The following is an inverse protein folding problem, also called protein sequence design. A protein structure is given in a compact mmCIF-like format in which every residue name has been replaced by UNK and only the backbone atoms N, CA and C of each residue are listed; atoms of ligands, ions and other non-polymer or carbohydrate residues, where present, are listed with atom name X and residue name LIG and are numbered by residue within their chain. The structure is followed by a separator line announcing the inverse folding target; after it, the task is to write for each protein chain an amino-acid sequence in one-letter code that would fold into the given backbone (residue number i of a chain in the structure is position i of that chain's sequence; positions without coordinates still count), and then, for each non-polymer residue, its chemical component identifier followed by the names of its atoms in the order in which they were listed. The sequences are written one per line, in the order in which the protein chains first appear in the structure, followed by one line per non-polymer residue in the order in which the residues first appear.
data_IF_541423047211
#
_entry.id   IF_541423047211
#
_cell.length_a   1.000
_cell.length_b   1.000
_cell.length_c   1.000
_cell.angle_alpha   90.00
_cell.angle_beta   90.00
_cell.angle_gamma   90.00
#
_symmetry.space_group_name_H-M   'P 1'
#
loop_
_entity.id
_entity.type
_entity.pdbx_description
1 polymer ?
#
# COMPACT_ATOMS: atom_id res chain seq x y z
N UNK A 1 2.94 -54.44 23.96
CA UNK A 1 3.89 -54.07 23.77
C UNK A 1 3.79 -53.13 22.67
N UNK A 2 4.37 -53.89 21.76
CA UNK A 2 4.90 -53.80 20.71
C UNK A 2 3.71 -52.92 19.69
N UNK A 3 2.25 -53.37 19.88
CA UNK A 3 1.07 -52.99 19.18
C UNK A 3 0.82 -51.41 19.55
N UNK A 4 1.21 -51.13 21.07
CA UNK A 4 1.08 -49.90 21.73
C UNK A 4 1.91 -48.92 21.26
N UNK A 5 3.31 -49.15 21.11
CA UNK A 5 4.39 -48.63 20.57
C UNK A 5 4.12 -48.38 18.85
N UNK A 6 3.44 -48.97 18.56
CA UNK A 6 3.06 -48.60 17.28
C UNK A 6 1.54 -47.48 17.04
N UNK A 7 0.99 -47.89 17.77
CA UNK A 7 -0.65 -46.98 17.71
C UNK A 7 0.33 -45.75 18.06
N UNK A 8 1.13 -45.71 19.02
CA UNK A 8 1.96 -44.33 19.52
C UNK A 8 2.60 -43.43 18.52
N UNK A 9 3.15 -44.73 17.69
CA UNK A 9 4.24 -44.08 16.59
C UNK A 9 3.44 -43.26 15.72
N UNK A 10 2.39 -43.74 14.78
CA UNK A 10 1.34 -43.53 14.05
C UNK A 10 0.13 -42.39 14.60
N UNK A 11 0.28 -42.39 15.53
CA UNK A 11 -0.21 -40.93 15.97
C UNK A 11 0.55 -39.92 16.20
N UNK A 12 2.12 -40.21 16.44
CA UNK A 12 2.83 -38.99 16.39
C UNK A 12 3.22 -39.06 15.03
N UNK A 13 3.59 -39.37 13.47
CA UNK A 13 3.29 -39.42 12.84
C UNK A 13 2.19 -38.16 12.08
N UNK A 14 0.65 -38.46 12.57
CA UNK A 14 0.04 -38.10 12.30
C UNK A 14 -0.14 -36.13 12.26
N UNK A 15 0.71 -36.31 14.03
CA UNK A 15 0.64 -35.03 14.59
C UNK A 15 2.25 -34.41 13.90
N UNK A 16 3.02 -35.05 13.62
CA UNK A 16 4.18 -34.30 12.68
C UNK A 16 3.60 -33.87 11.22
N UNK A 17 2.85 -34.50 11.07
CA UNK A 17 2.38 -34.03 9.52
C UNK A 17 1.36 -33.16 9.28
N UNK A 18 0.32 -32.97 10.71
CA UNK A 18 -0.20 -31.68 10.95
C UNK A 18 0.36 -30.75 11.12
N UNK A 19 1.57 -30.63 11.57
CA UNK A 19 2.07 -29.53 12.69
C UNK A 19 2.98 -29.28 11.31
N UNK A 20 3.37 -29.97 10.09
CA UNK A 20 4.12 -29.52 8.63
C UNK A 20 3.42 -29.15 7.75
N UNK A 21 2.13 -29.33 7.66
CA UNK A 21 0.99 -28.95 6.91
C UNK A 21 0.65 -27.36 7.21
N UNK A 22 0.13 -26.98 9.02
CA UNK A 22 0.33 -25.79 9.35
C UNK A 22 1.76 -24.92 9.03
N UNK A 23 2.50 -25.41 9.19
CA UNK A 23 4.17 -24.26 9.05
C UNK A 23 3.96 -24.08 7.27
N UNK A 24 3.36 -25.30 6.51
CA UNK A 24 3.39 -24.59 4.94
C UNK A 24 2.64 -23.45 4.78
N UNK A 25 1.45 -23.66 5.57
CA UNK A 25 0.09 -22.66 5.35
C UNK A 25 0.46 -20.82 5.61
N UNK A 26 2.01 -20.97 6.72
CA UNK A 26 2.37 -20.21 7.91
C UNK A 26 2.83 -19.50 6.39
N UNK A 27 3.67 -20.44 6.09
CA UNK A 27 5.24 -19.73 4.97
C UNK A 27 4.90 -18.72 4.01
N UNK A 28 3.38 -18.69 3.73
CA UNK A 28 2.77 -17.83 2.17
C UNK A 28 2.87 -16.77 2.65
N UNK A 29 3.02 -16.14 3.66
CA UNK A 29 2.92 -14.27 3.69
C UNK A 29 3.78 -14.09 4.65
N UNK A 30 5.30 -14.02 4.02
CA UNK A 30 5.92 -12.81 4.60
C UNK A 30 7.62 -12.85 3.39
N UNK A 31 7.42 -12.51 2.33
CA UNK A 31 7.96 -12.28 1.15
C UNK A 31 8.66 -10.52 1.47
N UNK A 32 9.49 -11.03 2.67
CA UNK A 32 10.62 -9.73 2.48
C UNK A 32 11.66 -8.98 1.46
N UNK A 33 11.05 -8.26 0.58
CA UNK A 33 11.29 -7.83 -0.42
C UNK A 33 12.03 -6.72 -0.04
N UNK A 34 13.23 -6.95 0.23
CA UNK A 34 14.52 -6.39 -0.21
C UNK A 34 15.22 -6.18 -0.86
N UNK A 35 15.20 -4.90 -1.82
CA UNK A 35 16.47 -4.83 -2.39
C UNK A 35 15.96 -4.33 -4.10
N UNK A 36 14.54 -4.56 -4.56
CA UNK A 36 13.92 -3.96 -5.91
C UNK A 36 13.94 -2.29 -6.07
N UNK A 37 14.44 -1.83 -6.52
CA UNK A 37 14.17 -0.32 -6.72
C UNK A 37 12.53 -0.40 -7.66
N UNK A 38 11.76 0.02 -6.96
CA UNK A 38 10.23 -0.13 -7.60
C UNK A 38 9.59 1.42 -7.92
N UNK A 39 9.26 1.93 -9.03
CA UNK A 39 8.76 2.83 -9.88
C UNK A 39 7.25 3.63 -9.38
N UNK A 40 7.03 5.16 -9.39
CA UNK A 40 5.96 5.12 -9.04
C UNK A 40 4.76 4.69 -9.50
N UNK A 41 4.77 3.96 -10.44
CA UNK A 41 3.28 2.86 -10.99
C UNK A 41 2.89 2.28 -10.24
N UNK A 42 4.28 1.25 -9.81
CA UNK A 42 4.04 0.18 -8.73
C UNK A 42 3.54 0.41 -7.57
N UNK A 43 3.92 1.54 -6.71
CA UNK A 43 3.32 1.79 -5.83
C UNK A 43 1.66 2.53 -6.04
N UNK A 44 1.22 2.99 -6.67
CA UNK A 44 0.36 3.63 -7.20
C UNK A 44 -0.95 2.47 -7.69
N UNK A 45 -0.75 1.26 -8.60
CA UNK A 45 -1.20 0.25 -8.92
C UNK A 45 -1.60 -0.12 -7.68
N UNK A 46 -0.41 -0.83 -6.51
CA UNK A 46 -0.79 -1.35 -5.30
C UNK A 46 -1.83 -1.08 -4.99
N UNK A 47 -1.34 0.56 -4.30
CA UNK A 47 -2.51 1.25 -3.12
C UNK A 47 -4.08 1.44 -3.74
N UNK A 48 -4.27 2.08 -5.24
CA UNK A 48 -5.06 2.30 -5.83
C UNK A 48 -6.03 0.96 -5.90
N UNK A 49 -5.53 -0.30 -5.91
CA UNK A 49 -6.12 -1.69 -6.10
C UNK A 49 -6.40 -1.98 -4.52
N UNK A 50 -6.03 -2.17 -3.13
CA UNK A 50 -5.86 -1.80 -1.96
C UNK A 50 -7.44 -0.58 -1.73
N UNK A 51 -7.57 0.40 -1.99
CA UNK A 51 -8.65 0.89 -1.91
C UNK A 51 -9.78 0.70 -2.54
N UNK A 52 -9.44 -0.20 -3.72
CA UNK A 52 -10.76 -0.40 -4.53
C UNK A 52 -11.09 1.08 -5.49
N UNK A 53 -10.08 1.35 -5.57
CA UNK A 53 -9.99 2.97 -6.66
C UNK A 53 -10.27 2.16 -8.20
N UNK A 54 -10.39 3.70 -9.33
CA UNK A 54 -10.27 3.71 -10.28
C UNK A 54 -8.37 4.10 -10.84
N UNK A 55 -7.41 3.23 -11.57
CA UNK A 55 -6.51 3.69 -11.95
C UNK A 55 -6.67 5.10 -12.85
N UNK A 56 -6.06 5.75 -12.78
CA UNK A 56 -5.47 6.70 -14.01
C UNK A 56 -6.89 7.24 -14.77
N UNK A 57 -7.49 8.25 -13.66
CA UNK A 57 -8.73 8.37 -13.82
C UNK A 57 -8.32 10.14 -14.57
N UNK A 58 -9.21 9.81 -15.89
CA UNK A 58 -9.16 10.93 -17.27
C UNK A 58 -9.83 11.54 -16.96
N UNK A 59 -9.53 13.54 -16.51
CA UNK A 59 -10.11 14.56 -16.41
C UNK A 59 -10.61 15.24 -17.44
N UNK A 60 -11.99 16.02 -18.09
CA UNK A 60 -12.10 16.46 -18.96
C UNK A 60 -11.18 17.34 -19.92
N UNK A 61 -10.04 17.96 -19.05
CA UNK A 61 -8.83 18.70 -19.56
C UNK A 61 -7.88 17.70 -19.70
N UNK A 62 -8.03 16.31 -19.71
CA UNK A 62 -7.30 15.13 -19.88
C UNK A 62 -5.46 15.17 -18.78
N UNK A 63 -6.19 15.73 -17.65
CA UNK A 63 -4.91 15.80 -16.39
C UNK A 63 -5.79 14.31 -16.21
N UNK A 64 -5.14 13.45 -15.16
CA UNK A 64 -5.19 12.05 -14.66
C UNK A 64 -5.09 11.94 -13.35
N UNK A 65 -6.11 11.39 -12.61
CA UNK A 65 -6.02 10.84 -11.76
C UNK A 65 -5.34 9.98 -11.11
N UNK A 66 -4.65 9.96 -10.17
CA UNK A 66 -3.48 8.45 -10.25
C UNK A 66 -5.15 6.95 -9.63
N UNK A 67 -5.20 7.70 -8.38
CA UNK A 67 -6.21 6.55 -8.17
C UNK A 67 -7.91 7.48 -7.73
N UNK A 68 -9.02 7.24 -8.48
CA UNK A 68 -9.88 7.51 -8.00
C UNK A 68 -10.78 6.66 -7.06
N UNK A 69 -11.09 7.28 -6.10
CA UNK A 69 -12.02 6.00 -5.08
C UNK A 69 -13.18 6.68 -5.50
N UNK A 70 -14.23 6.39 -4.51
CA UNK A 70 -15.71 6.74 -3.69
C UNK A 70 -15.59 7.99 -3.29
N UNK A 71 -14.58 8.23 -2.41
CA UNK A 71 -14.48 9.41 -1.33
C UNK A 71 -13.08 10.40 -1.82
N UNK A 72 -12.17 9.67 -2.32
CA UNK A 72 -10.62 10.61 -2.41
C UNK A 72 -10.23 10.92 -3.74
N UNK A 73 -10.06 11.25 -4.01
CA UNK A 73 -8.91 11.62 -5.42
C UNK A 73 -7.67 12.03 -5.30
N UNK A 74 -6.43 10.67 -5.32
CA UNK A 74 -5.09 10.55 -4.49
C UNK A 74 -4.43 10.71 -6.09
N UNK A 75 -3.36 11.50 -5.61
CA UNK A 75 -1.94 11.82 -6.56
C UNK A 75 -1.57 10.91 -5.98
N UNK A 76 -0.41 10.15 -6.44
CA UNK A 76 0.50 9.15 -5.88
C UNK A 76 2.09 9.57 -6.64
N UNK A 77 3.18 9.89 -5.82
CA UNK A 77 4.50 10.45 -6.05
C UNK A 77 5.32 10.48 -4.56
N UNK A 78 6.74 10.22 -5.19
CA UNK A 78 7.65 10.75 -4.19
C UNK A 78 7.96 12.04 -3.42
N UNK A 79 7.84 11.40 -2.15
CA UNK A 79 8.38 12.51 -1.01
C UNK A 79 8.47 14.02 -1.32
N UNK A 80 9.83 13.60 -1.96
CA UNK A 80 10.80 14.76 -2.60
C UNK A 80 9.52 16.13 -3.73
N UNK A 81 8.96 15.15 -4.51
CA UNK A 81 7.93 15.98 -5.05
C UNK A 81 6.30 16.10 -4.43
N UNK A 82 6.39 16.56 -3.36
CA UNK A 82 5.31 16.55 -2.50
C UNK A 82 4.54 17.93 -2.61
N UNK A 83 5.49 19.32 -3.11
CA UNK A 83 4.50 20.73 -4.00
C UNK A 83 3.64 20.14 -4.85
N UNK A 84 4.02 19.20 -5.79
CA UNK A 84 3.65 18.65 -7.05
C UNK A 84 2.36 18.26 -6.90
N UNK A 85 2.31 17.33 -5.99
CA UNK A 85 1.32 16.15 -5.37
C UNK A 85 0.43 17.18 -4.49
N UNK A 86 0.81 17.51 -3.93
CA UNK A 86 -0.44 18.66 -2.97
C UNK A 86 -1.11 19.28 -4.27
N UNK A 87 -0.50 20.27 -5.17
CA UNK A 87 -1.20 20.75 -6.15
C UNK A 87 -2.29 20.17 -6.82
N UNK A 88 -1.57 18.61 -7.56
CA UNK A 88 -2.46 17.87 -8.12
C UNK A 88 -3.59 17.74 -7.42
N UNK A 89 -3.43 16.94 -6.02
CA UNK A 89 -4.11 16.32 -4.91
C UNK A 89 -5.87 17.36 -4.82
N UNK A 90 -5.35 18.25 -4.57
CA UNK A 90 -6.27 19.81 -4.39
C UNK A 90 -6.73 20.06 -5.74
N UNK A 91 -6.21 20.25 -6.93
CA UNK A 91 -6.78 20.01 -8.46
C UNK A 91 -8.05 19.46 -8.73
N UNK A 92 -7.73 17.58 -8.29
CA UNK A 92 -8.25 16.52 -8.61
C UNK A 92 -9.58 16.21 -8.00
N UNK A 93 -9.48 16.96 -6.69
CA UNK A 93 -10.41 16.68 -5.77
C UNK A 93 -11.51 17.97 -6.02
N UNK A 94 -11.32 18.98 -5.98
CA UNK A 94 -12.53 19.86 -6.64
C UNK A 94 -12.49 19.87 -7.81
N UNK A 95 -12.20 19.50 -9.38
CA UNK A 95 -12.92 18.54 -10.56
C UNK A 95 -13.88 17.31 -10.35
N UNK A 96 -13.21 16.77 -9.21
CA UNK A 96 -13.95 15.59 -9.30
C UNK A 96 -15.08 15.54 -8.00
N UNK A 97 -15.49 16.69 -7.65
CA UNK A 97 -16.29 16.53 -6.26
C UNK A 97 -15.81 15.56 -4.89
N UNK A 98 -14.60 15.05 -4.84
CA UNK A 98 -13.78 14.51 -4.07
C UNK A 98 -13.00 14.92 -3.07
N UNK A 99 -12.29 13.95 -2.23
CA UNK A 99 -11.78 14.74 -1.15
C UNK A 99 -10.31 14.89 -1.65
N UNK A 100 -9.43 15.72 -0.98
CA UNK A 100 -7.95 15.20 -1.89
C UNK A 100 -7.17 14.69 -0.85
N UNK A 101 -6.10 13.52 -1.37
CA UNK A 101 -5.49 13.12 -0.76
C UNK A 101 -4.08 12.90 -1.44
N UNK A 102 -3.02 13.05 -1.08
CA UNK A 102 -1.83 12.28 -1.65
C UNK A 102 -1.20 10.84 -0.55
N UNK A 103 -0.74 9.86 -1.80
CA UNK A 103 -0.04 9.04 -1.73
C UNK A 103 1.56 9.30 -1.85
N UNK A 104 1.80 9.33 -0.41
CA UNK A 104 3.52 9.78 -0.86
C UNK A 104 4.92 8.26 -0.71
N UNK A 105 5.51 8.30 -1.24
CA UNK A 105 6.23 6.91 -1.49
C UNK A 105 7.92 7.43 -0.56
N UNK A 106 7.73 6.76 0.26
CA UNK A 106 9.02 7.50 1.35
C UNK A 106 9.70 6.50 1.53
N UNK A 107 11.44 6.63 1.09
CA UNK A 107 12.60 6.55 1.54
C UNK A 107 13.05 7.12 3.40
N UNK A 108 14.04 6.07 3.49
CA UNK A 108 14.55 6.38 4.81
C UNK A 108 15.28 8.16 4.77
N UNK A 109 15.50 8.70 3.91
CA UNK A 109 15.96 10.14 4.33
C UNK A 109 14.56 11.04 3.69
N UNK A 110 13.67 10.68 3.56
CA UNK A 110 12.58 11.88 3.30
C UNK A 110 11.67 12.75 4.43
N UNK A 111 12.24 12.37 5.60
CA UNK A 111 11.28 13.14 6.76
C UNK A 111 10.93 14.55 6.56
N UNK A 112 12.45 15.32 5.77
CA UNK A 112 11.78 16.95 5.53
C UNK A 112 10.62 17.02 4.70
N UNK A 113 10.25 15.84 4.02
CA UNK A 113 9.49 16.24 3.02
C UNK A 113 8.08 16.03 3.93
N UNK A 114 7.79 14.73 4.98
CA UNK A 114 6.87 15.07 5.22
C UNK A 114 6.24 16.12 6.17
N UNK A 115 7.23 16.03 6.73
CA UNK A 115 7.29 17.40 7.73
C UNK A 115 6.34 18.91 6.55
N UNK A 116 7.11 18.87 5.56
CA UNK A 116 6.49 19.85 4.31
C UNK A 116 5.07 19.49 4.21
N UNK A 117 4.45 18.42 3.91
CA UNK A 117 3.34 17.99 3.67
C UNK A 117 2.25 18.31 4.53
N UNK A 118 2.92 17.65 6.16
CA UNK A 118 1.75 18.20 7.12
C UNK A 118 1.43 19.51 7.12
N UNK A 119 2.65 20.07 7.39
CA UNK A 119 2.04 21.58 7.44
C UNK A 119 1.23 22.17 6.18
N UNK A 120 0.81 21.97 5.06
CA UNK A 120 0.01 22.26 3.91
C UNK A 120 -1.42 21.37 4.28
N UNK A 121 -1.10 19.81 4.37
CA UNK A 121 -2.33 19.07 4.52
C UNK A 121 -3.47 19.26 5.82
N UNK A 122 -2.94 19.78 6.56
CA UNK A 122 -3.70 20.04 7.99
C UNK A 122 -4.58 21.48 7.16
N UNK A 123 -3.87 22.33 7.03
CA UNK A 123 -4.62 23.67 6.44
C UNK A 123 -5.55 23.22 5.60
N UNK A 124 -5.66 22.40 5.00
CA UNK A 124 -6.39 22.23 3.63
C UNK A 124 -7.43 20.73 3.35
N UNK A 125 -7.25 20.21 4.58
CA UNK A 125 -7.95 18.27 4.84
C UNK A 125 -7.31 17.64 4.04
N UNK A 126 -6.26 17.84 3.48
CA UNK A 126 -6.02 16.83 2.75
C UNK A 126 -5.15 15.26 3.54
N UNK A 127 -5.79 14.08 2.83
CA UNK A 127 -5.49 12.92 3.30
C UNK A 127 -3.81 12.59 2.89
N UNK A 128 -3.08 12.67 3.80
CA UNK A 128 -1.68 12.07 3.48
C UNK A 128 -1.90 10.35 3.65
N UNK A 129 -1.53 9.71 2.49
CA UNK A 129 -0.85 8.05 3.07
C UNK A 129 0.28 8.26 2.72
N UNK A 130 1.02 7.22 3.58
CA UNK A 130 2.27 6.65 3.76
C UNK A 130 2.57 5.53 2.57
N UNK A 131 3.32 5.51 1.91
CA UNK A 131 3.91 4.52 1.13
C UNK A 131 5.64 4.04 1.31
N UNK A 132 5.86 3.10 2.19
CA UNK A 132 7.28 3.00 2.05
C UNK A 132 7.86 1.93 1.16
N UNK A 133 8.77 2.35 0.74
CA UNK A 133 9.80 2.27 -0.19
C UNK A 133 11.10 1.37 -0.13
#
# INVERSE_FOLDING_TARGET
MKKLFSLLFSLFALILYLLFDANLSFKTEEKQEDGIKRDEKYYQTKMCSEFGGKTEYVLFDKARVDCLTSEYAIEVDFAKKWAEGIGQALYYAEVTGKKPAIGLIVGSDDEKYLYRVKTVADKFDIKIIILNR
#
